data_IF_981710803971
#
_entry.id   IF_981710803971
#
_cell.length_a   1.000
_cell.length_b   1.000
_cell.length_c   1.000
_cell.angle_alpha   90.00
_cell.angle_beta   90.00
_cell.angle_gamma   90.00
#
_symmetry.space_group_name_H-M   'P 1'
#
loop_
_entity.id
_entity.type
_entity.pdbx_description
1 polymer ?
#
# COMPACT_ATOMS: atom_id res chain seq x y z
N UNK A 1 -3.84 13.25 -22.49
CA UNK A 1 -4.15 12.43 -21.83
C UNK A 1 -2.86 11.92 -21.18
N UNK A 2 -3.50 12.14 -19.82
CA UNK A 2 -2.82 12.07 -18.11
C UNK A 2 -2.29 10.52 -18.15
N UNK A 3 -1.38 9.87 -17.76
CA UNK A 3 -1.05 8.47 -17.55
C UNK A 3 -1.87 8.90 -16.05
N UNK A 4 -1.90 7.86 -15.52
CA UNK A 4 -2.92 6.92 -14.10
C UNK A 4 -1.71 6.93 -13.44
N UNK A 5 -1.04 7.53 -12.55
CA UNK A 5 0.31 6.92 -11.35
C UNK A 5 -0.33 6.32 -9.93
N UNK A 6 0.04 4.88 -10.45
CA UNK A 6 -0.54 3.89 -9.18
C UNK A 6 0.75 4.17 -8.33
N UNK A 7 -0.01 3.94 -7.24
CA UNK A 7 0.62 3.55 -5.79
C UNK A 7 0.08 2.26 -4.68
N UNK A 8 1.13 1.92 -4.47
CA UNK A 8 0.66 0.73 -3.26
C UNK A 8 1.63 1.11 -1.76
N UNK A 9 0.97 1.52 -0.53
CA UNK A 9 1.19 1.60 0.66
C UNK A 9 1.33 0.38 1.14
N UNK A 10 1.71 -0.46 2.02
CA UNK A 10 1.85 -1.36 2.82
C UNK A 10 2.73 -1.27 4.09
N UNK A 11 1.63 -1.96 5.24
CA UNK A 11 2.09 -1.51 5.92
C UNK A 11 2.79 -2.72 6.76
N UNK A 12 4.04 -3.26 7.42
CA UNK A 12 4.01 -4.46 7.63
C UNK A 12 4.62 -4.73 9.24
N UNK A 13 4.08 -5.90 10.04
CA UNK A 13 4.28 -5.35 11.13
C UNK A 13 4.67 -7.29 11.68
N UNK A 14 6.03 -7.22 11.49
CA UNK A 14 6.74 -8.65 11.75
C UNK A 14 6.27 -9.52 12.49
N UNK A 15 6.73 -11.02 12.65
CA UNK A 15 6.41 -11.61 13.67
C UNK A 15 6.91 -11.93 14.86
N UNK A 16 7.58 -11.43 15.13
CA UNK A 16 7.98 -10.74 16.41
C UNK A 16 7.63 -9.21 16.65
N UNK A 17 7.02 -8.86 17.78
CA UNK A 17 6.91 -7.51 18.10
C UNK A 17 7.95 -6.90 17.68
N UNK A 18 8.54 -6.24 17.25
CA UNK A 18 9.78 -5.60 15.98
C UNK A 18 9.38 -4.98 14.86
N UNK A 19 9.31 -3.38 14.84
CA UNK A 19 9.69 -2.69 14.34
C UNK A 19 8.77 -2.52 12.97
N UNK A 20 7.48 -2.19 12.88
CA UNK A 20 7.07 -2.02 11.79
C UNK A 20 7.60 -1.21 10.61
N UNK A 21 7.39 -1.78 9.43
CA UNK A 21 8.10 -1.43 8.05
C UNK A 21 7.37 -0.95 7.05
N UNK A 22 7.02 0.50 6.53
CA UNK A 22 6.34 1.00 6.07
C UNK A 22 6.81 0.17 4.28
N UNK A 23 6.17 -0.16 3.49
CA UNK A 23 6.52 -0.55 1.93
C UNK A 23 5.77 0.71 1.09
N UNK A 24 6.15 1.07 0.22
CA UNK A 24 5.48 2.31 -0.52
C UNK A 24 6.41 2.08 -1.97
N UNK A 25 5.15 1.23 -3.04
CA UNK A 25 5.71 0.99 -4.08
C UNK A 25 4.97 2.04 -5.04
N UNK A 26 5.34 2.51 -5.68
CA UNK A 26 5.83 2.92 -6.77
C UNK A 26 6.38 2.62 -8.36
N UNK A 27 5.49 2.44 -9.32
CA UNK A 27 5.72 1.50 -10.82
C UNK A 27 6.22 0.61 -10.25
N UNK A 28 7.69 0.03 -10.39
CA UNK A 28 8.49 -0.82 -10.11
C UNK A 28 9.45 -0.71 -8.73
N UNK A 29 9.55 0.68 -8.07
CA UNK A 29 9.83 0.58 -7.40
C UNK A 29 9.46 0.54 -5.88
N UNK A 30 10.68 -0.16 -4.94
CA UNK A 30 10.13 -0.55 -3.32
C UNK A 30 10.62 0.37 -2.49
N UNK A 31 10.09 1.32 -1.56
CA UNK A 31 10.56 2.19 -0.95
C UNK A 31 10.65 1.56 0.13
N UNK A 32 11.74 1.19 1.51
CA UNK A 32 10.94 0.97 2.28
C UNK A 32 11.61 1.56 3.39
N UNK A 33 10.89 1.78 4.44
CA UNK A 33 11.23 2.55 5.40
C UNK A 33 10.59 1.78 7.03
N UNK A 34 11.78 1.87 7.67
CA UNK A 34 11.73 1.24 9.50
C UNK A 34 11.78 2.47 9.94
N UNK A 35 10.66 3.47 10.20
CA UNK A 35 10.62 3.94 11.12
C UNK A 35 11.30 3.75 12.93
N UNK A 36 11.68 2.97 13.23
CA UNK A 36 12.16 2.87 14.18
C UNK A 36 13.76 2.65 14.19
N UNK A 37 14.16 1.90 13.39
CA UNK A 37 15.51 1.78 13.00
C UNK A 37 15.74 2.77 12.53
N UNK A 38 15.15 3.83 11.94
CA UNK A 38 15.92 5.28 11.02
C UNK A 38 16.30 4.62 9.73
N UNK A 39 15.63 3.46 9.09
CA UNK A 39 16.75 2.81 7.89
C UNK A 39 15.90 3.43 6.59
N UNK A 40 16.27 3.53 5.96
CA UNK A 40 15.31 4.33 4.26
C UNK A 40 16.37 3.00 3.58
N UNK A 41 15.22 2.33 2.50
CA UNK A 41 15.88 1.35 1.59
C UNK A 41 15.17 1.84 0.24
N UNK A 42 15.67 1.84 -0.82
CA UNK A 42 14.94 2.33 -2.24
C UNK A 42 15.81 1.12 -3.00
N UNK A 43 14.93 0.18 -3.61
CA UNK A 43 14.97 -1.24 -4.62
C UNK A 43 16.00 -2.12 -3.46
N UNK A 44 17.10 -2.52 -4.43
CA UNK A 44 17.62 -3.33 -3.64
C UNK A 44 19.28 -2.53 -3.02
N UNK A 45 18.78 -1.30 -2.53
CA UNK A 45 20.41 -0.67 -2.12
C UNK A 45 19.91 -0.81 -0.64
N UNK A 46 20.75 -1.35 0.06
CA UNK A 46 20.48 -1.46 2.02
C UNK A 46 20.85 0.32 2.19
N UNK A 47 21.67 0.71 1.79
CA UNK A 47 22.02 2.65 2.32
C UNK A 47 21.90 3.07 1.24
N UNK A 48 20.71 3.00 1.48
CA UNK A 48 20.50 4.67 0.15
C UNK A 48 21.18 6.12 0.86
N UNK A 49 22.13 6.89 0.90
CA UNK A 49 22.07 7.98 0.73
C UNK A 49 21.14 9.15 0.39
N UNK A 50 20.08 9.69 1.05
CA UNK A 50 19.54 10.58 1.07
C UNK A 50 20.11 11.88 0.84
N UNK A 51 19.57 12.80 -0.16
CA UNK A 51 18.17 13.12 -1.17
C UNK A 51 18.43 12.01 -1.99
N UNK A 52 17.20 11.25 -2.84
CA UNK A 52 17.73 10.24 -3.65
C UNK A 52 16.32 10.87 -4.47
N UNK A 53 16.30 11.35 -5.85
CA UNK A 53 15.65 11.30 -6.64
C UNK A 53 15.25 9.59 -7.97
N UNK A 54 14.13 9.24 -7.84
CA UNK A 54 13.50 8.34 -8.23
C UNK A 54 11.92 8.84 -9.84
N UNK A 55 12.94 8.79 -11.24
CA UNK A 55 11.40 9.31 -12.08
C UNK A 55 10.96 10.69 -11.34
N UNK A 56 9.92 11.05 -11.32
CA UNK A 56 9.01 11.91 -10.42
C UNK A 56 8.99 11.85 -9.31
N UNK A 57 9.90 11.07 -8.30
CA UNK A 57 9.88 10.82 -6.42
C UNK A 57 10.82 11.59 -6.18
N UNK A 58 11.15 12.41 -5.35
CA UNK A 58 11.91 12.81 -4.41
C UNK A 58 11.77 12.39 -3.31
N UNK A 59 12.73 11.69 -2.73
CA UNK A 59 13.33 11.00 -1.76
C UNK A 59 14.08 12.26 -0.49
N UNK A 60 13.71 12.66 0.58
CA UNK A 60 15.11 13.62 1.46
C UNK A 60 14.63 12.95 2.72
N UNK A 61 15.28 13.61 3.46
CA UNK A 61 15.74 13.67 4.70
C UNK A 61 16.14 14.98 5.39
N UNK A 62 14.94 15.68 6.31
CA UNK A 62 15.62 16.99 7.31
C UNK A 62 15.21 16.58 8.73
N UNK A 63 16.27 16.57 9.29
CA UNK A 63 16.46 15.89 10.74
C UNK A 63 15.69 14.62 10.87
N UNK A 64 14.62 14.33 11.77
CA UNK A 64 14.45 13.48 12.01
C UNK A 64 12.90 12.85 11.20
N UNK A 65 12.84 13.61 10.33
CA UNK A 65 11.62 13.82 9.25
C UNK A 65 12.05 13.19 7.65
N UNK A 66 11.53 11.80 7.46
CA UNK A 66 11.80 11.21 5.87
C UNK A 66 10.55 11.62 5.08
N UNK A 67 10.86 12.20 4.25
CA UNK A 67 9.57 12.65 3.11
C UNK A 67 9.73 12.00 2.07
N UNK A 68 8.56 11.52 1.20
CA UNK A 68 8.72 10.90 -0.21
C UNK A 68 7.57 11.71 -0.72
N UNK A 69 7.98 12.65 -1.85
CA UNK A 69 7.34 13.46 -2.29
C UNK A 69 7.20 13.08 -4.12
N UNK A 70 5.85 13.04 -4.28
CA UNK A 70 5.85 12.25 -5.80
C UNK A 70 4.76 13.26 -6.47
N UNK A 71 5.34 13.65 -7.83
CA UNK A 71 4.39 14.11 -9.10
C UNK A 71 3.35 13.13 -9.46
N UNK A 72 3.43 12.00 -8.77
CA UNK A 72 1.77 11.21 -8.85
C UNK A 72 0.68 11.99 -8.16
N UNK A 73 1.04 12.68 -6.91
CA UNK A 73 0.04 13.52 -6.29
C UNK A 73 0.00 12.82 -4.74
N UNK A 74 1.21 12.46 -4.19
CA UNK A 74 0.90 11.92 -2.87
C UNK A 74 2.49 12.23 -1.99
N UNK A 75 1.67 12.56 -0.77
CA UNK A 75 3.21 12.24 0.12
C UNK A 75 3.36 11.71 1.03
N UNK A 76 4.22 10.87 1.72
CA UNK A 76 4.68 10.05 2.68
C UNK A 76 5.52 11.29 3.25
N UNK A 77 5.32 11.34 5.08
CA UNK A 77 5.88 12.08 5.82
C UNK A 77 6.26 10.84 6.91
N UNK A 78 7.28 10.45 7.44
CA UNK A 78 7.50 10.07 8.39
C UNK A 78 8.56 10.43 9.15
N UNK A 79 8.15 10.49 10.45
CA UNK A 79 8.59 11.23 11.59
C UNK A 79 9.41 10.33 12.73
N UNK A 80 10.44 9.64 12.47
CA UNK A 80 11.53 8.52 12.48
C UNK A 80 11.53 8.92 14.54
N UNK A 81 11.17 10.20 15.02
CA UNK A 81 11.76 10.08 16.38
C UNK A 81 10.09 10.01 17.18
N UNK A 82 9.49 9.75 16.70
CA UNK A 82 7.71 10.16 17.21
C UNK A 82 7.39 8.68 17.08
N UNK A 83 7.78 8.13 15.73
CA UNK A 83 7.28 6.66 14.90
C UNK A 83 5.58 6.95 14.59
N UNK A 84 5.84 8.06 13.86
CA UNK A 84 4.51 8.36 13.28
C UNK A 84 4.94 8.84 11.53
N UNK A 85 3.92 8.14 10.78
CA UNK A 85 3.79 8.67 9.39
C UNK A 85 2.67 9.17 9.10
N UNK A 86 2.53 10.36 7.76
CA UNK A 86 1.49 10.85 7.57
C UNK A 86 1.34 10.09 5.79
N UNK A 87 0.14 10.13 4.87
CA UNK A 87 0.41 9.81 3.88
C UNK A 87 -0.85 10.90 3.32
N UNK A 88 -0.67 11.58 2.27
CA UNK A 88 -1.76 12.82 1.75
C UNK A 88 -1.91 12.68 0.28
N UNK A 89 -3.06 12.14 -0.29
CA UNK A 89 -3.30 12.08 -1.56
C UNK A 89 -4.07 13.11 -1.82
N UNK A 90 -3.72 13.43 -2.96
CA UNK A 90 -4.40 14.38 -4.06
C UNK A 90 -5.60 14.38 -4.22
N UNK A 91 -6.80 15.06 -4.20
CA UNK A 91 -8.38 14.78 -4.78
C UNK A 91 -8.20 14.25 -5.79
N UNK A 92 -7.67 14.07 -6.92
CA UNK A 92 -7.70 13.27 -8.00
C UNK A 92 -7.74 11.77 -7.87
N UNK A 93 -7.40 11.16 -6.61
CA UNK A 93 -7.84 9.34 -5.93
C UNK A 93 -9.04 9.50 -5.41
N UNK A 94 -9.91 10.63 -5.24
CA UNK A 94 -11.24 10.70 -4.79
C UNK A 94 -12.36 9.46 -5.23
N UNK A 95 -12.65 8.63 -4.42
CA UNK A 95 -13.33 7.08 -4.47
C UNK A 95 -12.74 6.47 -5.54
N UNK A 96 -11.24 6.55 -5.48
CA UNK A 96 -9.75 5.86 -6.28
C UNK A 96 -9.11 4.57 -5.57
N UNK A 97 -9.03 5.15 -4.23
CA UNK A 97 -8.27 4.16 -3.08
C UNK A 97 -9.58 3.30 -2.61
N UNK A 98 -8.34 2.17 -2.36
CA UNK A 98 -8.89 0.88 -1.74
C UNK A 98 -8.55 0.60 -0.75
N UNK A 99 -8.91 -0.31 -0.10
CA UNK A 99 -7.62 -0.74 1.62
C UNK A 99 -7.76 -0.35 2.83
N UNK A 100 -7.20 -0.30 3.94
CA UNK A 100 -7.28 -0.05 5.32
C UNK A 100 -7.93 1.30 5.57
N UNK A 101 -7.36 2.60 4.62
CA UNK A 101 -7.92 3.93 4.58
C UNK A 101 -9.10 4.07 4.02
N UNK A 102 -10.10 3.21 3.49
CA UNK A 102 -11.23 3.14 2.71
C UNK A 102 -11.21 3.75 1.75
N UNK A 103 -12.02 4.22 0.99
CA UNK A 103 -12.16 4.77 -0.67
C UNK A 103 -11.93 6.23 -0.77
N UNK A 104 -11.89 6.94 0.61
CA UNK A 104 -11.91 8.57 0.87
C UNK A 104 -12.94 8.96 -0.22
N UNK A 105 -13.90 8.83 -0.19
CA UNK A 105 -14.91 9.47 -1.12
C UNK A 105 -15.70 10.15 -0.22
N UNK A 106 -15.28 10.05 1.24
CA UNK A 106 -16.98 11.22 2.31
C UNK A 106 -17.80 9.99 2.58
N UNK A 107 -17.73 8.79 2.36
CA UNK A 107 -18.92 8.06 2.74
C UNK A 107 -18.69 7.05 4.13
N UNK A 108 -18.74 7.29 4.72
CA UNK A 108 -18.18 6.91 6.09
C UNK A 108 -19.33 4.91 6.19
N UNK A 109 -20.40 4.75 5.29
CA UNK A 109 -20.64 3.90 5.25
C UNK A 109 -20.38 2.57 4.21
N UNK A 110 -19.33 3.33 3.87
CA UNK A 110 -18.26 2.16 3.05
C UNK A 110 -16.98 1.82 3.22
N UNK A 111 -16.48 2.46 4.03
CA UNK A 111 -15.61 2.44 4.81
C UNK A 111 -14.67 1.01 4.47
N UNK A 112 -15.59 0.26 5.42
CA UNK A 112 -15.65 -0.98 6.17
C UNK A 112 -16.16 -2.28 4.99
N UNK A 113 -16.29 -1.55 3.55
CA UNK A 113 -16.49 -2.52 2.26
C UNK A 113 -15.38 -3.51 1.62
N UNK A 114 -15.29 -4.88 1.81
CA UNK A 114 -13.82 -4.92 1.42
C UNK A 114 -14.26 -5.10 0.05
N UNK A 115 -13.32 -5.83 -0.81
CA UNK A 115 -13.23 -6.36 -2.29
C UNK A 115 -14.43 -6.99 -2.57
N UNK A 116 -14.79 -8.13 -1.71
CA UNK A 116 -15.94 -8.97 -1.98
C UNK A 116 -17.32 -8.29 -1.91
N UNK A 117 -17.95 -6.88 -1.40
CA UNK A 117 -18.59 -5.99 -1.27
C UNK A 117 -19.12 -6.43 0.06
N UNK A 118 -18.33 -7.47 0.90
CA UNK A 118 -19.03 -7.27 2.20
C UNK A 118 -18.96 -6.32 3.09
N UNK A 119 -19.72 -5.81 3.94
CA UNK A 119 -19.91 -4.83 5.15
C UNK A 119 -19.10 -5.60 6.47
N UNK A 120 -18.32 -4.77 6.60
CA UNK A 120 -17.52 -4.85 8.12
C UNK A 120 -17.81 -3.81 9.08
N UNK A 121 -17.92 -4.30 10.28
CA UNK A 121 -18.25 -3.18 11.36
C UNK A 121 -17.11 -3.26 12.68
N UNK A 122 -17.05 -2.56 13.51
CA UNK A 122 -16.42 -2.52 14.58
C UNK A 122 -16.29 -3.75 15.26
N UNK A 123 -17.18 -4.67 15.11
CA UNK A 123 -16.98 -6.19 15.98
C UNK A 123 -16.49 -7.06 14.98
N UNK A 124 -15.96 -6.66 13.50
CA UNK A 124 -15.65 -7.59 13.28
C UNK A 124 -14.15 -6.80 12.21
N UNK A 125 -13.94 -6.22 12.87
CA UNK A 125 -12.85 -4.90 12.40
C UNK A 125 -11.57 -5.77 11.81
N UNK A 126 -11.57 -6.55 12.19
CA UNK A 126 -9.96 -7.81 12.38
C UNK A 126 -10.26 -8.65 11.19
N UNK A 127 -11.29 -9.08 10.77
CA UNK A 127 -11.55 -9.78 9.74
C UNK A 127 -11.24 -8.85 7.99
N UNK A 128 -11.81 -7.53 8.37
CA UNK A 128 -11.61 -6.62 7.32
C UNK A 128 -10.28 -6.28 7.35
N UNK A 129 -9.38 -6.10 8.63
CA UNK A 129 -7.93 -5.57 7.86
C UNK A 129 -7.27 -7.28 8.19
N UNK A 130 -7.39 -8.05 7.73
CA UNK A 130 -6.49 -9.26 7.52
C UNK A 130 -5.60 -8.91 6.49
N UNK A 131 -4.86 -9.49 6.73
CA UNK A 131 -3.26 -9.15 6.16
C UNK A 131 -3.49 -9.92 4.56
N UNK A 132 -2.78 -9.33 3.69
CA UNK A 132 -3.00 -9.47 2.68
C UNK A 132 -1.93 -11.06 2.24
N UNK A 133 -2.24 -12.33 1.54
CA UNK A 133 -1.66 -13.06 1.27
C UNK A 133 -0.39 -13.11 1.04
N UNK A 134 0.11 -14.32 1.74
CA UNK A 134 1.74 -14.09 1.49
C UNK A 134 2.34 -14.59 0.10
N UNK A 135 3.58 -14.34 -1.15
CA UNK A 135 3.47 -15.14 -2.18
C UNK A 135 5.39 -15.11 -2.06
N UNK A 136 5.59 -16.01 -2.96
CA UNK A 136 7.24 -16.44 -3.31
C UNK A 136 7.10 -16.12 -4.74
N UNK A 137 6.11 -16.17 -5.38
CA UNK A 137 5.96 -16.45 -6.77
C UNK A 137 4.62 -15.79 -7.08
N UNK A 138 4.44 -15.36 -8.01
CA UNK A 138 2.98 -15.15 -8.97
C UNK A 138 2.45 -16.13 -9.35
N UNK A 139 2.64 -16.92 -8.96
CA UNK A 139 1.47 -18.23 -8.89
C UNK A 139 1.43 -18.81 -7.71
N UNK A 140 1.97 -18.08 -6.22
CA UNK A 140 0.90 -17.96 -5.36
C UNK A 140 -0.18 -16.62 -4.95
N UNK A 141 -0.44 -15.91 -6.14
CA UNK A 141 -1.71 -14.93 -6.49
C UNK A 141 -2.33 -15.23 -7.06
N UNK A 142 -2.73 -15.87 -8.18
CA UNK A 142 -3.17 -16.07 -9.58
C UNK A 142 -4.69 -16.62 -9.28
N UNK A 143 -4.91 -16.65 -7.45
CA UNK A 143 -6.07 -17.19 -7.21
C UNK A 143 -6.87 -16.40 -6.98
N UNK A 144 -6.52 -15.11 -6.89
CA UNK A 144 -7.15 -13.26 -7.21
C UNK A 144 -6.67 -13.03 -8.43
N UNK A 145 -7.25 -12.56 -9.17
CA UNK A 145 -7.93 -11.92 -10.41
C UNK A 145 -6.58 -10.84 -10.69
N UNK A 146 -6.39 -10.34 -10.99
CA UNK A 146 -5.68 -9.11 -11.17
C UNK A 146 -4.39 -8.85 -10.08
N UNK A 147 -3.79 -9.69 -9.49
CA UNK A 147 -3.18 -9.92 -8.71
C UNK A 147 -1.64 -9.86 -8.82
N UNK A 148 -0.64 -9.01 -8.10
CA UNK A 148 0.63 -9.66 -8.41
C UNK A 148 1.72 -9.61 -7.41
N UNK A 149 2.70 -10.21 -7.72
CA UNK A 149 3.25 -10.87 -6.16
C UNK A 149 4.49 -9.99 -5.94
N UNK A 150 4.57 -8.85 -4.88
CA UNK A 150 5.07 -7.62 -4.67
C UNK A 150 5.65 -7.89 -3.35
N UNK A 151 7.01 -7.61 -3.12
CA UNK A 151 7.37 -7.81 -1.46
C UNK A 151 7.15 -8.53 -0.67
N UNK A 152 6.53 -10.09 -1.54
CA UNK A 152 6.30 -11.17 -0.86
C UNK A 152 5.04 -10.94 -0.58
N UNK A 153 4.56 -10.57 -0.72
CA UNK A 153 2.86 -10.03 -0.39
C UNK A 153 1.80 -10.01 -1.92
N UNK A 154 0.92 -10.81 -2.10
CA UNK A 154 -0.36 -10.76 -3.17
C UNK A 154 -1.13 -9.30 -2.88
N UNK A 155 -0.60 -8.33 -4.08
CA UNK A 155 -1.57 -6.99 -3.85
C UNK A 155 -2.38 -7.19 -5.57
N UNK A 156 -3.43 -6.65 -5.15
CA UNK A 156 -4.35 -6.33 -5.74
C UNK A 156 -4.24 -5.19 -6.61
N UNK A 157 -4.75 -5.19 -8.20
CA UNK A 157 -4.15 -3.86 -9.08
C UNK A 157 -2.94 -4.86 -9.62
N UNK A 158 -2.76 -4.90 -10.98
CA UNK A 158 -1.34 -4.79 -11.41
C UNK A 158 -0.61 -3.78 -11.94
N UNK A 159 -1.03 -2.78 -10.57
CA UNK A 159 -0.48 -1.65 -11.03
C UNK A 159 -1.21 -0.93 -12.56
N UNK A 160 -2.52 -1.66 -12.92
CA UNK A 160 -3.01 -1.22 -14.03
C UNK A 160 -4.15 -0.47 -14.11
N UNK A 161 -4.72 -0.09 -14.74
CA UNK A 161 -5.90 1.06 -14.37
C UNK A 161 -7.03 0.07 -14.04
N UNK A 162 -7.46 0.46 -12.83
CA UNK A 162 -9.12 -0.12 -12.38
C UNK A 162 -9.90 0.03 -13.25
N UNK A 163 -10.40 -0.86 -14.31
CA UNK A 163 -11.92 -0.62 -15.15
C UNK A 163 -12.64 -0.70 -14.09
N UNK A 164 -13.41 0.62 -13.54
CA UNK A 164 -14.32 0.93 -12.75
C UNK A 164 -14.22 0.32 -11.06
N UNK A 165 -12.84 0.53 -10.61
CA UNK A 165 -12.78 0.38 -9.16
C UNK A 165 -13.20 -1.06 -8.31
N UNK A 166 -12.87 -1.84 -9.83
CA UNK A 166 -13.79 -3.65 -8.84
C UNK A 166 -12.29 -4.27 -8.99
N UNK A 167 -11.73 -4.43 -8.11
CA UNK A 167 -11.21 -5.44 -7.94
C UNK A 167 -11.70 -6.96 -7.72
N UNK A 168 -12.08 -7.88 -8.68
CA UNK A 168 -13.39 -8.71 -8.87
C UNK A 168 -12.22 -9.98 -8.32
N UNK A 169 -12.95 -10.40 -6.92
CA UNK A 169 -12.53 -11.91 -6.84
C UNK A 169 -13.18 -12.91 -7.21
N UNK A 170 -12.59 -13.79 -7.63
CA UNK A 170 -13.04 -14.69 -8.22
C UNK A 170 -12.89 -16.19 -7.41
N UNK A 171 -13.14 -16.57 -6.70
CA UNK A 171 -13.20 -17.66 -5.32
C UNK A 171 -13.55 -19.33 -6.26
N UNK A 172 -12.15 -19.36 -6.99
CA UNK A 172 -12.64 -21.25 -7.19
C UNK A 172 -11.62 -21.92 -6.07
N UNK A 173 -12.89 -22.00 -5.18
CA UNK A 173 -12.91 -23.75 -4.22
C UNK A 173 -11.65 -23.46 -3.44
N UNK A 174 -11.29 -22.47 -2.62
CA UNK A 174 -10.59 -22.45 -1.19
C UNK A 174 -10.99 -21.40 -0.15
N UNK A 175 -10.91 -21.52 0.84
CA UNK A 175 -11.41 -21.03 2.01
C UNK A 175 -10.62 -19.18 1.85
N UNK A 176 -11.68 -18.53 2.55
CA UNK A 176 -11.35 -16.80 2.42
C UNK A 176 -10.01 -16.49 2.87
N UNK A 177 -9.16 -16.24 2.71
CA UNK A 177 -7.86 -15.20 2.98
C UNK A 177 -7.88 -13.72 2.47
N UNK A 178 -8.83 -12.68 2.99
CA UNK A 178 -9.15 -11.61 2.27
C UNK A 178 -7.84 -10.56 1.86
N UNK A 179 -8.07 -9.48 1.27
CA UNK A 179 -6.69 -9.16 0.99
C UNK A 179 -7.14 -7.45 1.72
N UNK A 180 -6.32 -6.49 1.88
CA UNK A 180 -5.82 -4.92 2.01
C UNK A 180 -5.00 -4.40 0.98
N UNK A 181 -4.92 -3.52 0.74
CA UNK A 181 -4.17 -2.95 -0.16
C UNK A 181 -4.55 -1.35 -0.52
N UNK A 182 -3.76 -0.15 -0.29
CA UNK A 182 -4.04 1.19 -0.64
C UNK A 182 -3.57 0.86 -1.79
N UNK A 183 -4.41 1.33 -2.87
CA UNK A 183 -4.65 1.10 -4.07
C UNK A 183 -5.14 1.86 -5.27
N UNK A 184 -4.48 2.35 -6.32
CA UNK A 184 -5.38 3.39 -7.02
C UNK A 184 -4.52 3.31 -8.48
#
# INVERSE_FOLDING_TARGET
>A
MKDHHHFTLVVSYGPNIGTPELLLIINKTVIAINIFTDVVRVGDSVHSKLPVEIEDTFIHRDFDIVTVDSAAGFILECNTKFHICTFEVSGWYFGKTAGLFGTINNEASDDFLSSDKKKYNETNIKDFAALPRSCRTQANCTVIKGTTCLGGYCLCGDNTNPVNGACKTQIKDVTPQHVSSACS
#
